data_IF_098476558498
#
_entry.id   IF_098476558498
#
_cell.length_a   1.000
_cell.length_b   1.000
_cell.length_c   1.000
_cell.angle_alpha   90.00
_cell.angle_beta   90.00
_cell.angle_gamma   90.00
#
_symmetry.space_group_name_H-M   'P 1'
#
loop_
_entity.id
_entity.type
_entity.pdbx_description
1 polymer ?
#
# COMPACT_ATOMS: atom_id res chain seq x y z
N UNK A 1 0.56 0.54 5.37
CA UNK A 1 0.82 -0.43 5.26
C UNK A 1 2.41 -0.75 5.28
N UNK A 2 2.56 -2.67 5.48
CA UNK A 2 3.92 -2.41 5.70
C UNK A 2 4.72 -3.20 4.45
N UNK A 3 5.84 -2.99 3.97
CA UNK A 3 6.32 -4.13 3.53
C UNK A 3 7.59 -4.45 4.42
N UNK A 4 7.22 -6.08 4.23
CA UNK A 4 8.50 -6.58 5.20
C UNK A 4 9.24 -7.67 4.58
N UNK A 5 10.71 -7.33 4.48
CA UNK A 5 11.46 -8.39 4.14
C UNK A 5 11.69 -9.35 5.07
N UNK A 6 11.57 -10.66 5.53
CA UNK A 6 11.61 -11.30 6.52
C UNK A 6 12.50 -12.78 6.17
N UNK A 7 13.41 -12.96 6.91
CA UNK A 7 14.08 -14.25 7.25
C UNK A 7 12.78 -15.63 7.07
N UNK A 8 13.60 -16.28 6.78
CA UNK A 8 12.47 -17.69 6.44
C UNK A 8 12.89 -18.52 8.13
N UNK A 9 13.61 -18.22 9.11
CA UNK A 9 14.36 -18.70 9.91
C UNK A 9 13.95 -17.27 11.25
N UNK A 10 13.10 -15.90 10.86
CA UNK A 10 12.99 -15.28 11.77
C UNK A 10 12.12 -15.23 12.90
N UNK A 11 12.47 -15.52 14.19
CA UNK A 11 11.72 -16.28 15.44
C UNK A 11 10.42 -15.88 15.64
N UNK A 12 10.03 -14.69 15.01
CA UNK A 12 8.73 -14.20 15.52
C UNK A 12 7.59 -14.18 14.27
N UNK A 13 8.52 -14.58 13.12
CA UNK A 13 7.98 -14.89 11.20
C UNK A 13 6.28 -15.26 11.63
N UNK A 14 5.70 -16.38 12.53
CA UNK A 14 4.32 -16.74 12.82
C UNK A 14 3.72 -15.41 13.44
N UNK A 15 4.26 -14.78 14.25
CA UNK A 15 3.55 -13.45 14.60
C UNK A 15 3.15 -12.30 14.81
N UNK A 16 4.31 -11.92 13.24
CA UNK A 16 4.64 -10.52 12.73
C UNK A 16 3.38 -9.56 12.64
N UNK A 17 2.59 -10.42 11.70
CA UNK A 17 1.66 -10.01 10.95
C UNK A 17 0.80 -9.48 12.44
N UNK A 18 -0.06 -10.24 13.61
CA UNK A 18 -0.74 -9.79 15.23
C UNK A 18 0.49 -8.65 15.46
N UNK A 19 1.64 -8.93 16.02
CA UNK A 19 2.53 -7.85 16.32
C UNK A 19 2.60 -6.56 15.42
N UNK A 20 2.80 -6.26 14.17
CA UNK A 20 2.15 -5.35 13.67
C UNK A 20 1.03 -4.65 13.34
N UNK A 21 -0.40 -5.14 13.52
CA UNK A 21 -1.21 -5.07 14.04
C UNK A 21 -1.79 -4.29 15.33
N UNK A 22 -0.94 -4.89 16.24
CA UNK A 22 -1.26 -4.58 17.79
C UNK A 22 -0.59 -3.31 17.36
N UNK A 23 0.76 -2.81 16.78
CA UNK A 23 1.71 -1.75 16.81
C UNK A 23 1.12 -0.42 16.53
N UNK A 24 0.27 -0.75 15.59
CA UNK A 24 -0.82 0.30 14.93
C UNK A 24 -2.05 0.46 15.93
N UNK A 25 -2.57 -0.35 16.64
CA UNK A 25 -3.71 0.26 17.56
C UNK A 25 -3.01 0.98 18.54
N UNK A 26 -2.30 0.78 19.07
CA UNK A 26 -1.26 1.03 20.01
C UNK A 26 -0.85 2.84 20.10
N UNK A 27 -0.12 2.91 18.17
CA UNK A 27 0.23 3.82 17.71
C UNK A 27 -1.14 5.12 17.68
N UNK A 28 -2.38 4.20 17.20
CA UNK A 28 -3.40 5.23 17.15
C UNK A 28 -4.26 5.86 18.60
N UNK A 29 -3.77 4.86 19.19
CA UNK A 29 -4.11 5.58 20.69
C UNK A 29 -3.21 6.60 21.41
N UNK A 30 -1.76 6.29 21.26
CA UNK A 30 -0.62 7.04 22.01
C UNK A 30 -0.09 8.23 21.33
N UNK A 31 -0.22 8.38 19.77
CA UNK A 31 0.11 9.53 19.47
C UNK A 31 -0.92 10.08 18.45
N UNK A 32 -2.15 10.24 19.56
CA UNK A 32 -3.84 10.56 18.88
C UNK A 32 -4.17 10.99 17.78
N UNK A 33 -3.41 10.04 16.56
CA UNK A 33 -3.70 9.55 14.88
C UNK A 33 -5.21 10.14 14.94
N UNK A 34 -5.75 10.47 13.72
CA UNK A 34 -7.03 10.82 13.21
C UNK A 34 -7.70 8.75 12.96
N UNK A 35 -8.70 8.41 13.53
CA UNK A 35 -8.99 6.84 12.72
C UNK A 35 -9.84 7.17 11.35
N UNK A 36 -9.60 6.50 10.32
CA UNK A 36 -9.41 6.67 8.98
C UNK A 36 -10.00 4.86 8.78
N UNK A 37 -9.95 4.09 9.51
CA UNK A 37 -9.96 2.92 9.22
C UNK A 37 -11.33 2.21 9.24
N UNK A 38 -12.01 2.05 8.21
CA UNK A 38 -13.59 1.78 8.41
C UNK A 38 -13.43 0.65 7.91
N UNK A 39 -14.40 -0.77 8.41
CA UNK A 39 -15.47 -1.79 7.87
C UNK A 39 -16.11 -1.48 6.67
N UNK A 40 -15.85 -2.65 5.62
CA UNK A 40 -16.10 -2.31 4.48
C UNK A 40 -17.44 -2.74 4.24
N UNK A 41 -18.00 -3.74 4.78
CA UNK A 41 -19.11 -3.89 4.75
C UNK A 41 -20.34 -3.34 5.67
N UNK A 42 -20.07 -2.62 6.74
CA UNK A 42 -20.82 -2.72 7.88
C UNK A 42 -20.59 -0.84 8.35
N UNK A 43 -19.38 -0.12 7.20
CA UNK A 43 -19.47 1.16 6.85
C UNK A 43 -19.71 2.07 8.67
N UNK A 44 -18.61 1.63 9.38
CA UNK A 44 -18.31 1.19 10.31
C UNK A 44 -16.89 1.78 11.10
N UNK A 45 -16.49 3.08 11.52
CA UNK A 45 -14.92 3.25 12.07
C UNK A 45 -15.08 2.53 13.01
N UNK A 46 -13.58 1.78 13.19
CA UNK A 46 -13.13 0.84 14.01
C UNK A 46 -12.72 1.19 15.32
N UNK A 47 -12.06 2.94 14.86
CA UNK A 47 -11.53 3.33 16.79
C UNK A 47 -10.12 3.41 16.25
N UNK A 48 -9.77 2.58 15.97
CA UNK A 48 -8.34 2.13 16.27
C UNK A 48 -7.22 2.10 14.75
N UNK A 49 -7.32 2.16 13.46
CA UNK A 49 -7.33 2.58 12.12
C UNK A 49 -6.41 1.21 12.14
N UNK A 50 -7.33 -0.22 12.67
CA UNK A 50 -7.07 -1.57 12.02
C UNK A 50 -8.40 -2.12 12.45
N UNK A 51 -8.53 -3.02 10.93
CA UNK A 51 -9.75 -3.69 10.64
C UNK A 51 -9.99 -4.98 9.32
N UNK A 52 -10.97 -5.49 9.18
CA UNK A 52 -10.57 -6.39 8.08
C UNK A 52 -9.40 -6.26 6.85
N UNK A 53 -8.49 -6.83 6.64
CA UNK A 53 -7.74 -6.54 6.03
C UNK A 53 -6.67 -5.02 6.32
N UNK A 54 -7.03 -4.78 7.40
CA UNK A 54 -6.23 -3.54 7.54
C UNK A 54 -5.32 -3.53 9.26
N UNK A 55 -3.81 -3.58 9.13
CA UNK A 55 -3.10 -3.06 8.13
C UNK A 55 -2.58 -4.42 7.52
N UNK A 56 -2.34 -3.62 5.81
CA UNK A 56 -2.22 -4.71 4.74
C UNK A 56 -0.35 -4.49 4.94
N UNK A 57 -0.37 -6.14 4.85
CA UNK A 57 1.19 -6.51 5.03
C UNK A 57 1.77 -6.79 3.86
N UNK A 58 2.71 -7.02 2.72
CA UNK A 58 3.45 -7.27 1.48
C UNK A 58 4.80 -8.22 2.41
N UNK A 59 4.84 -9.15 2.10
CA UNK A 59 5.81 -10.58 2.46
C UNK A 59 6.82 -10.43 1.48
N UNK A 60 8.20 -10.42 1.37
CA UNK A 60 9.43 -10.97 1.08
C UNK A 60 10.24 -12.17 2.44
N UNK A 61 10.20 -13.06 1.42
CA UNK A 61 10.52 -14.11 2.62
C UNK A 61 12.04 -14.32 1.64
N UNK A 62 12.86 -14.43 2.47
CA UNK A 62 14.51 -14.50 2.75
C UNK A 62 15.15 -15.79 2.84
N UNK A 63 15.24 -16.55 1.97
CA UNK A 63 15.51 -17.57 2.54
C UNK A 63 17.15 -17.66 3.01
N UNK A 64 17.13 -18.30 4.00
CA UNK A 64 18.54 -18.58 5.17
C UNK A 64 18.73 -17.28 5.25
N UNK A 65 18.04 -16.41 6.44
CA UNK A 65 17.75 -15.61 7.05
C UNK A 65 17.16 -15.24 8.12
N UNK A 66 17.85 -14.78 9.67
CA UNK A 66 16.63 -14.40 10.37
C UNK A 66 16.63 -13.27 10.82
N UNK A 67 16.79 -12.09 9.73
CA UNK A 67 16.05 -11.09 10.39
C UNK A 67 15.28 -10.75 9.39
N UNK A 68 14.89 -9.27 10.29
CA UNK A 68 13.11 -8.71 9.77
C UNK A 68 13.65 -7.05 9.40
N UNK A 69 13.36 -6.50 7.84
CA UNK A 69 13.40 -5.03 7.67
C UNK A 69 11.97 -4.89 7.41
N UNK A 70 11.63 -4.09 7.73
CA UNK A 70 10.59 -3.24 7.85
C UNK A 70 9.94 -1.79 7.57
N UNK A 71 9.42 -1.26 6.31
CA UNK A 71 9.02 -0.52 5.47
C UNK A 71 8.17 0.15 5.96
N UNK A 72 7.31 1.06 6.41
CA UNK A 72 6.17 1.58 7.16
C UNK A 72 5.91 2.60 6.26
N UNK A 73 4.61 2.03 5.71
CA UNK A 73 4.00 3.25 4.05
C UNK A 73 2.57 3.54 5.07
N UNK A 74 2.38 5.40 5.65
CA UNK A 74 1.62 5.74 5.76
C UNK A 74 0.45 6.67 4.94
N UNK A 75 -0.02 5.25 4.59
CA UNK A 75 -0.85 5.88 3.68
C UNK A 75 -2.05 7.14 3.99
N UNK A 76 -2.47 8.22 2.78
CA UNK A 76 -3.26 9.25 3.74
C UNK A 76 -4.24 8.74 2.55
N UNK A 77 -5.69 9.11 2.59
CA UNK A 77 -6.89 8.33 2.03
C UNK A 77 -6.70 9.27 0.47
N UNK A 78 -6.59 10.27 0.54
CA UNK A 78 -6.79 11.63 -0.10
C UNK A 78 -5.23 10.98 -1.17
N UNK A 79 -4.08 10.89 -0.91
CA UNK A 79 -2.90 10.04 -2.02
C UNK A 79 -3.53 9.01 -2.59
N UNK A 80 -4.24 8.21 -2.05
CA UNK A 80 -4.66 6.67 -2.74
C UNK A 80 -6.00 7.00 -3.81
N UNK A 81 -6.67 7.84 -3.39
CA UNK A 81 -7.92 8.47 -4.40
C UNK A 81 -7.43 8.82 -6.09
N UNK A 82 -6.42 9.19 -6.15
CA UNK A 82 -5.83 9.26 -7.66
C UNK A 82 -5.29 8.28 -8.48
N UNK A 83 -5.15 6.73 -7.64
CA UNK A 83 -4.54 5.60 -7.55
C UNK A 83 -5.45 5.17 -9.06
N UNK A 84 -4.79 4.35 -10.11
CA UNK A 84 -5.64 4.21 -11.45
C UNK A 84 -4.54 3.14 -12.02
N UNK A 85 -4.94 2.24 -12.39
CA UNK A 85 -4.78 0.54 -13.24
C UNK A 85 -5.80 0.48 -14.06
N UNK A 86 -4.63 0.00 -15.64
CA UNK A 86 -5.70 -0.21 -16.59
C UNK A 86 -4.61 -1.31 -17.07
N UNK A 87 -4.87 -2.57 -17.66
CA UNK A 87 -4.32 -3.69 -18.66
C UNK A 87 -4.46 -2.81 -19.93
N UNK A 88 -3.82 -2.40 -20.60
CA UNK A 88 -3.27 -2.31 -21.78
C UNK A 88 -3.24 -3.66 -23.20
N UNK A 89 -3.81 -3.26 -24.25
CA UNK A 89 -3.88 -4.20 -25.49
C UNK A 89 -2.24 -4.08 -25.67
N UNK A 90 -2.00 -5.34 -26.61
CA UNK A 90 -0.47 -5.15 -27.16
C UNK A 90 -0.32 -4.03 -28.04
N UNK A 91 -1.07 -3.88 -28.68
CA UNK A 91 -1.24 -2.94 -29.54
C UNK A 91 -0.96 -1.03 -28.96
N UNK A 92 -1.45 -0.91 -28.48
CA UNK A 92 -1.56 0.60 -27.56
C UNK A 92 -0.34 1.11 -26.86
N UNK A 93 0.71 0.11 -27.04
CA UNK A 93 2.70 -0.20 -26.97
C UNK A 93 2.74 1.51 -26.14
N UNK A 94 3.62 1.93 -26.23
CA UNK A 94 4.72 3.21 -25.09
C UNK A 94 3.67 3.93 -24.93
N UNK A 95 2.90 4.72 -26.29
CA UNK A 95 2.07 5.90 -26.66
C UNK A 95 0.70 5.29 -25.22
N UNK A 96 0.04 4.22 -25.13
CA UNK A 96 -0.79 3.93 -24.41
C UNK A 96 -0.45 4.06 -22.90
N UNK A 97 0.84 3.93 -22.16
CA UNK A 97 1.63 4.59 -21.20
C UNK A 97 1.40 5.79 -20.60
N UNK A 98 2.29 6.47 -21.96
CA UNK A 98 2.36 7.99 -21.85
C UNK A 98 0.87 8.72 -21.26
N UNK A 99 0.46 8.15 -22.73
CA UNK A 99 -1.11 8.85 -22.49
C UNK A 99 -2.00 8.42 -21.26
N UNK A 100 -1.76 7.09 -20.24
CA UNK A 100 -2.66 6.90 -19.51
C UNK A 100 -2.09 7.95 -18.47
N UNK A 101 -0.25 7.73 -18.03
CA UNK A 101 -0.20 8.81 -17.14
C UNK A 101 -0.20 9.85 -16.94
N UNK A 102 -0.27 10.70 -18.07
CA UNK A 102 -0.69 12.29 -18.65
C UNK A 102 -1.89 12.10 -17.92
N UNK A 103 -3.61 11.65 -18.68
CA UNK A 103 -4.54 11.82 -18.42
C UNK A 103 -4.68 11.64 -16.89
N UNK A 104 -4.13 10.72 -15.89
CA UNK A 104 -4.24 10.39 -14.66
C UNK A 104 -3.41 11.84 -13.64
N UNK A 105 -2.65 12.09 -14.22
CA UNK A 105 -2.09 13.44 -13.49
C UNK A 105 -3.13 14.52 -13.83
N UNK A 106 -3.35 14.84 -14.93
CA UNK A 106 -3.77 15.93 -15.48
C UNK A 106 -5.25 16.31 -14.72
N UNK A 107 -5.86 15.18 -14.36
CA UNK A 107 -7.50 15.18 -14.02
C UNK A 107 -7.66 14.55 -12.31
N UNK A 108 -6.74 14.23 -11.65
CA UNK A 108 -6.60 13.71 -10.50
C UNK A 108 -5.70 14.19 -9.59
N UNK A 109 -4.65 14.15 -10.07
CA UNK A 109 -3.77 15.17 -8.90
C UNK A 109 -3.76 16.24 -8.00
N UNK A 110 -4.68 17.21 -8.90
CA UNK A 110 -5.07 18.13 -8.15
C UNK A 110 -5.48 17.83 -6.57
N UNK A 111 -6.48 16.63 -6.43
CA UNK A 111 -7.06 16.11 -5.63
C UNK A 111 -6.51 15.58 -4.34
N UNK A 112 -4.84 14.91 -4.44
CA UNK A 112 -4.27 14.84 -3.81
C UNK A 112 -2.74 15.60 -3.44
N UNK A 113 -3.29 16.54 -3.24
CA UNK A 113 -2.43 18.14 -2.37
C UNK A 113 -0.61 18.32 -2.94
N UNK A 114 -1.12 18.53 -4.26
CA UNK A 114 0.30 18.82 -5.09
C UNK A 114 1.35 19.55 -4.52
N UNK A 115 2.53 19.65 -4.91
CA UNK A 115 3.29 19.12 -5.94
C UNK A 115 3.08 17.22 -5.21
N UNK A 116 3.21 16.52 -6.66
CA UNK A 116 2.63 15.45 -6.79
C UNK A 116 4.07 14.00 -6.76
N UNK A 117 4.37 13.03 -6.28
CA UNK A 117 4.94 12.19 -6.05
C UNK A 117 4.50 11.29 -7.40
N UNK A 118 4.70 10.83 -8.57
CA UNK A 118 4.29 9.86 -9.41
C UNK A 118 5.14 8.92 -9.38
N UNK A 119 4.65 7.68 -9.17
CA UNK A 119 5.18 6.06 -9.06
C UNK A 119 4.26 5.79 -10.08
N UNK A 120 5.04 4.57 -11.15
CA UNK A 120 4.34 4.05 -12.12
C UNK A 120 4.63 3.10 -12.44
N UNK A 121 3.81 1.80 -12.05
CA UNK A 121 4.43 0.66 -12.49
C UNK A 121 3.46 -0.02 -13.55
N UNK A 122 4.86 -1.04 -14.29
CA UNK A 122 4.32 -1.36 -15.23
C UNK A 122 4.94 -3.23 -14.97
N UNK A 123 3.79 -4.07 -15.20
CA UNK A 123 4.09 -5.45 -15.23
C UNK A 123 3.33 -6.43 -15.71
N UNK A 124 3.25 -7.63 -15.24
CA UNK A 124 2.25 -8.69 -16.19
C UNK A 124 0.84 -8.74 -15.88
N UNK A 125 0.22 -8.22 -14.43
CA UNK A 125 -1.18 -8.22 -13.98
C UNK A 125 -1.24 -6.62 -13.16
N UNK A 126 -2.68 -6.12 -12.79
CA UNK A 126 -2.37 -4.93 -12.22
C UNK A 126 -2.03 -4.81 -10.42
N UNK A 127 -2.34 -6.82 -9.86
CA UNK A 127 -1.78 -6.93 -8.74
C UNK A 127 -0.18 -6.58 -9.08
N UNK A 128 0.95 -7.07 -9.35
CA UNK A 128 2.30 -6.98 -9.81
C UNK A 128 2.60 -5.84 -9.81
N UNK A 129 1.87 -5.27 -10.65
CA UNK A 129 2.06 -3.62 -11.47
C UNK A 129 2.16 -2.11 -9.89
N UNK A 130 0.98 -2.53 -8.97
CA UNK A 130 0.42 -2.22 -7.65
C UNK A 130 1.88 -2.41 -6.97
N UNK A 131 2.50 -3.60 -6.52
CA UNK A 131 3.31 -3.39 -5.67
C UNK A 131 4.45 -3.19 -6.42
N UNK A 132 4.99 -2.94 -7.69
CA UNK A 132 6.43 -3.11 -8.76
C UNK A 132 6.45 -1.24 -8.67
N UNK A 133 7.73 -1.24 -8.13
CA UNK A 133 7.92 0.28 -8.44
C UNK A 133 9.24 -0.21 -9.75
N UNK A 134 8.81 0.77 -10.90
CA UNK A 134 9.51 1.36 -11.89
C UNK A 134 10.26 2.44 -12.19
#
# INVERSE_FOLDING_TARGET
MFFVKVGSRFPLLGELQSILKQAVEEATVKAPLRHNAVEIFDEVNTGKNTGSGVPWVTWDIIPDNDDAEIEVYMAGGGCTLPGRSKVLMPSEGYEGVVKFVFENISTLAVNACPPVLVGVGIATSVETAAVTLA
#
